data_IF_695713596656
#
_entry.id   IF_695713596656
#
_cell.length_a   1.000
_cell.length_b   1.000
_cell.length_c   1.000
_cell.angle_alpha   90.00
_cell.angle_beta   90.00
_cell.angle_gamma   90.00
#
_symmetry.space_group_name_H-M   'P 1'
#
loop_
_entity.id
_entity.type
_entity.pdbx_description
1 polymer ?
#
# COMPACT_ATOMS: atom_id res chain seq x y z
N UNK A 1 -10.92 9.34 -6.98
CA UNK A 1 -10.19 9.23 -8.40
C UNK A 1 -11.28 8.96 -9.34
N UNK A 2 -10.89 10.36 -10.15
CA UNK A 2 -11.95 10.34 -11.52
C UNK A 2 -12.27 8.63 -12.45
N UNK A 3 -13.56 8.55 -12.14
CA UNK A 3 -14.51 7.20 -13.11
C UNK A 3 -14.58 7.63 -14.14
N UNK A 4 -14.56 6.73 -14.94
CA UNK A 4 -15.32 7.03 -16.37
C UNK A 4 -16.69 7.07 -16.02
N UNK A 5 -17.39 6.77 -17.39
CA UNK A 5 -19.36 7.04 -17.07
C UNK A 5 -19.92 5.69 -16.33
N UNK A 6 -19.34 4.66 -16.28
CA UNK A 6 -19.70 3.46 -15.13
C UNK A 6 -18.34 3.17 -14.23
N UNK A 7 -17.62 4.23 -13.47
CA UNK A 7 -16.76 3.43 -12.74
C UNK A 7 -17.09 3.94 -11.04
N UNK A 8 -16.30 3.12 -10.15
CA UNK A 8 -17.18 3.23 -9.31
C UNK A 8 -16.14 4.40 -7.79
N UNK A 9 -15.33 4.93 -8.75
CA UNK A 9 -14.49 5.90 -8.25
C UNK A 9 -13.62 5.31 -6.92
N UNK A 10 -13.53 4.06 -6.79
CA UNK A 10 -12.77 2.92 -6.10
C UNK A 10 -11.32 3.76 -5.71
N UNK A 11 -10.87 3.36 -4.87
CA UNK A 11 -9.06 3.58 -4.92
C UNK A 11 -8.45 2.65 -4.08
N UNK A 12 -7.23 2.56 -4.78
CA UNK A 12 -6.41 1.56 -4.34
C UNK A 12 -5.67 1.65 -2.75
N UNK A 13 -5.76 1.07 -1.73
CA UNK A 13 -5.37 1.10 -0.60
C UNK A 13 -4.50 0.25 -0.84
N UNK A 14 -2.76 0.81 -0.67
CA UNK A 14 -1.25 -0.21 -0.18
C UNK A 14 -0.69 0.33 0.59
N UNK A 15 0.01 -0.05 1.26
CA UNK A 15 1.07 0.46 2.92
C UNK A 15 2.56 -0.24 2.92
N UNK A 16 3.37 0.10 3.16
CA UNK A 16 4.75 -0.40 3.22
C UNK A 16 4.27 -1.65 4.72
N UNK A 17 4.44 -2.15 4.90
CA UNK A 17 4.58 -2.89 6.07
C UNK A 17 5.91 -3.32 6.54
N UNK A 18 6.18 -3.32 8.22
CA UNK A 18 7.00 -4.32 8.75
C UNK A 18 6.94 -5.92 8.88
N UNK A 19 7.93 -6.33 8.44
CA UNK A 19 7.42 -7.84 8.35
C UNK A 19 9.10 -8.14 9.69
N UNK A 20 8.86 -9.52 9.74
CA UNK A 20 9.71 -10.49 10.73
C UNK A 20 10.53 -11.71 9.80
N UNK A 21 11.80 -11.60 9.53
CA UNK A 21 12.35 -12.66 9.05
C UNK A 21 11.98 -14.30 9.28
N UNK A 22 12.27 -14.82 8.25
CA UNK A 22 12.56 -16.20 8.88
C UNK A 22 12.97 -16.69 9.94
N UNK A 23 14.64 -16.22 9.76
CA UNK A 23 15.70 -16.61 10.85
C UNK A 23 16.00 -15.58 11.99
N UNK A 24 15.12 -14.79 11.96
CA UNK A 24 14.48 -13.84 13.56
C UNK A 24 13.26 -14.68 13.89
N UNK A 25 12.53 -15.38 13.26
CA UNK A 25 11.16 -16.21 13.96
C UNK A 25 11.62 -17.73 14.15
N UNK A 26 12.97 -18.27 14.29
CA UNK A 26 13.44 -19.37 14.84
C UNK A 26 14.37 -19.51 16.12
N UNK A 27 14.67 -17.81 16.64
CA UNK A 27 15.07 -17.81 18.02
C UNK A 27 13.77 -17.32 18.67
N UNK A 28 13.35 -17.74 19.90
CA UNK A 28 12.45 -17.39 20.61
C UNK A 28 12.72 -15.52 21.20
N UNK A 29 13.62 -15.05 21.21
CA UNK A 29 13.78 -14.15 22.29
C UNK A 29 13.78 -12.89 20.84
N UNK A 30 14.53 -13.26 19.69
CA UNK A 30 14.82 -12.77 18.36
C UNK A 30 13.21 -12.39 18.20
N UNK A 31 12.25 -13.39 18.08
CA UNK A 31 11.07 -13.24 17.54
C UNK A 31 9.97 -12.36 18.04
N UNK A 32 10.23 -12.38 19.81
CA UNK A 32 9.45 -11.64 20.87
C UNK A 32 10.15 -9.88 20.68
N UNK A 33 11.52 -9.73 20.29
CA UNK A 33 11.93 -8.45 20.22
C UNK A 33 11.48 -8.10 19.01
N UNK A 34 11.40 -8.86 17.68
CA UNK A 34 10.65 -8.45 16.23
C UNK A 34 9.46 -7.79 16.33
N UNK A 35 8.79 -9.00 17.14
CA UNK A 35 7.21 -8.44 17.39
C UNK A 35 6.83 -6.88 17.81
N UNK A 36 7.80 -6.73 18.84
CA UNK A 36 8.04 -5.29 19.60
C UNK A 36 8.38 -4.26 18.79
N UNK A 37 9.12 -4.52 17.92
CA UNK A 37 9.66 -3.50 17.35
C UNK A 37 8.34 -3.31 16.02
N UNK A 38 8.06 -3.95 15.51
CA UNK A 38 6.85 -4.42 14.91
C UNK A 38 5.84 -3.43 15.37
N UNK A 39 5.41 -3.75 16.54
CA UNK A 39 4.51 -3.10 17.58
C UNK A 39 4.37 -1.64 17.49
N UNK A 40 5.63 -1.77 17.84
CA UNK A 40 6.26 0.17 18.06
C UNK A 40 6.19 1.31 16.84
N UNK A 41 6.58 0.56 15.54
CA UNK A 41 6.81 1.26 14.58
C UNK A 41 5.41 0.91 13.35
N UNK A 42 4.83 0.17 13.68
CA UNK A 42 3.96 -0.35 12.63
C UNK A 42 2.38 -0.21 13.39
N UNK A 43 2.24 -1.16 14.63
CA UNK A 43 1.08 -1.63 15.28
C UNK A 43 0.82 -0.73 16.56
N UNK A 44 -0.04 -0.55 17.30
CA UNK A 44 -0.45 -0.18 18.28
C UNK A 44 0.72 -0.53 19.54
N UNK A 45 1.51 0.59 20.31
CA UNK A 45 2.33 0.28 21.25
C UNK A 45 1.74 1.33 22.54
N UNK A 46 1.64 0.44 23.71
CA UNK A 46 0.81 0.92 24.50
C UNK A 46 -0.07 1.14 24.74
N UNK A 47 -0.92 0.78 23.25
CA UNK A 47 -2.39 1.21 23.38
C UNK A 47 -2.66 2.32 22.26
N UNK A 48 -1.17 2.99 21.32
CA UNK A 48 -1.44 3.91 20.92
C UNK A 48 -0.76 3.77 19.94
N UNK A 49 -1.31 4.33 18.81
CA UNK A 49 -0.11 4.57 17.48
C UNK A 49 0.30 5.88 17.37
N UNK A 50 1.33 5.89 18.14
CA UNK A 50 2.41 7.37 18.32
C UNK A 50 3.42 7.56 17.59
N UNK A 51 3.73 6.37 17.26
CA UNK A 51 4.74 6.33 15.58
C UNK A 51 4.03 7.18 14.45
N UNK A 52 3.14 6.44 14.20
CA UNK A 52 2.73 6.63 12.69
C UNK A 52 2.06 8.46 13.30
N UNK A 53 1.56 8.96 14.40
CA UNK A 53 1.19 10.02 14.63
C UNK A 53 2.50 10.76 14.15
N UNK A 54 3.57 10.51 15.42
CA UNK A 54 4.87 11.04 14.94
C UNK A 54 5.35 11.48 13.42
N UNK A 55 5.65 10.71 12.40
CA UNK A 55 5.96 10.67 11.62
C UNK A 55 4.90 11.46 10.71
N UNK A 56 3.87 11.27 10.42
CA UNK A 56 2.40 12.23 10.01
C UNK A 56 2.98 13.56 10.49
N UNK A 57 2.78 14.15 11.58
CA UNK A 57 3.20 15.51 12.19
C UNK A 57 4.88 15.88 11.90
N UNK A 58 5.79 15.05 11.54
CA UNK A 58 7.17 15.83 11.86
C UNK A 58 7.40 15.81 9.46
N UNK A 59 6.63 14.74 9.01
CA UNK A 59 6.95 15.04 7.64
C UNK A 59 6.39 14.58 6.90
N UNK A 60 4.69 14.66 7.40
CA UNK A 60 3.50 14.44 6.26
C UNK A 60 3.97 13.04 5.83
N UNK A 61 4.14 12.30 6.53
CA UNK A 61 4.26 10.45 6.14
C UNK A 61 2.77 10.50 6.07
N UNK A 62 1.89 9.89 4.95
CA UNK A 62 0.93 9.15 5.30
C UNK A 62 0.43 7.74 6.15
N UNK A 63 -0.44 7.74 6.84
CA UNK A 63 -0.67 6.88 7.60
C UNK A 63 -2.21 6.08 6.91
N UNK A 64 -2.39 4.71 7.21
CA UNK A 64 -3.84 3.82 7.17
C UNK A 64 -4.42 3.51 8.30
N UNK A 65 -4.24 4.05 9.39
CA UNK A 65 -4.57 4.37 10.64
C UNK A 65 -5.86 4.88 11.23
N UNK A 66 -7.14 4.66 11.17
CA UNK A 66 -8.47 5.07 10.75
C UNK A 66 -9.28 6.05 12.11
N UNK A 67 -8.04 4.79 13.45
CA UNK A 67 -8.49 6.19 14.42
C UNK A 67 -7.82 7.37 14.67
N UNK A 68 -6.52 7.41 14.04
CA UNK A 68 -5.92 8.68 13.86
C UNK A 68 -6.94 9.90 13.35
N UNK A 69 -7.36 9.79 12.53
CA UNK A 69 -8.34 10.91 11.26
C UNK A 69 -8.96 11.36 12.48
N UNK A 70 -9.39 10.89 13.92
CA UNK A 70 -10.12 11.66 14.64
C UNK A 70 -9.26 12.13 15.50
N UNK A 71 -7.99 12.02 15.78
CA UNK A 71 -6.82 13.13 16.58
C UNK A 71 -7.07 14.79 15.44
N UNK A 72 -7.20 15.59 16.55
CA UNK A 72 -7.13 17.17 16.67
C UNK A 72 -5.51 17.47 16.22
N UNK A 73 -4.51 17.24 16.10
CA UNK A 73 -3.55 17.70 15.78
C UNK A 73 -3.31 16.97 14.54
N UNK A 74 -3.60 15.64 14.26
CA UNK A 74 -3.50 15.13 12.67
C UNK A 74 -4.40 15.80 11.66
N UNK A 75 -5.73 16.12 12.51
CA UNK A 75 -6.60 16.83 11.58
C UNK A 75 -6.20 18.48 11.07
N UNK A 76 -5.94 19.31 12.36
CA UNK A 76 -5.12 20.43 11.84
C UNK A 76 -3.86 20.48 11.20
N UNK A 77 -2.93 19.55 11.35
CA UNK A 77 -1.99 19.27 10.18
C UNK A 77 -2.66 19.06 9.14
N UNK A 78 -3.06 18.10 8.71
CA UNK A 78 -4.05 17.73 7.19
C UNK A 78 -4.53 18.96 6.81
N UNK A 79 -5.35 20.01 7.57
CA UNK A 79 -6.31 20.99 6.74
C UNK A 79 -5.07 22.24 6.11
N UNK A 80 -3.92 22.18 7.10
CA UNK A 80 -3.04 23.31 6.34
C UNK A 80 -2.51 23.04 4.75
N UNK A 81 -3.15 22.00 4.20
CA UNK A 81 -2.53 21.20 2.60
C UNK A 81 -3.46 20.85 1.89
N UNK A 82 -4.80 20.30 2.55
CA UNK A 82 -5.49 19.86 1.73
C UNK A 82 -7.10 20.13 2.29
N UNK A 83 -8.27 19.46 1.52
CA UNK A 83 -9.31 19.02 1.94
C UNK A 83 -9.34 17.66 3.00
N UNK A 84 -9.26 17.36 4.36
CA UNK A 84 -9.15 16.45 5.55
C UNK A 84 -10.43 15.68 4.78
N UNK A 85 -12.06 16.20 4.77
CA UNK A 85 -12.54 15.51 4.61
C UNK A 85 -12.79 14.46 3.36
N UNK A 86 -12.37 14.89 2.35
CA UNK A 86 -12.53 14.52 0.99
C UNK A 86 -11.29 12.82 1.36
N UNK A 87 -10.23 13.68 2.02
CA UNK A 87 -9.10 12.19 1.86
C UNK A 87 -10.26 11.21 3.26
N UNK A 88 -10.59 11.90 3.97
CA UNK A 88 -11.57 10.25 4.43
C UNK A 88 -12.57 9.80 3.75
N UNK A 89 -13.13 10.39 3.32
CA UNK A 89 -14.11 9.89 1.60
C UNK A 89 -13.28 9.35 0.79
N UNK A 90 -12.15 9.32 0.48
CA UNK A 90 -11.36 8.62 -0.60
C UNK A 90 -10.89 7.10 -0.34
N UNK A 91 -10.68 7.46 1.76
CA UNK A 91 -9.96 6.18 2.53
C UNK A 91 -11.52 5.07 2.75
N UNK A 92 -12.53 5.66 2.63
CA UNK A 92 -13.45 5.00 2.44
C UNK A 92 -13.70 3.84 1.33
N UNK A 93 -13.64 4.52 -0.01
CA UNK A 93 -13.59 3.95 -1.54
C UNK A 93 -12.55 3.03 -1.72
N UNK A 94 -11.75 2.54 -0.93
CA UNK A 94 -10.10 1.53 -0.66
C UNK A 94 -10.60 0.44 -0.88
N UNK A 95 -9.93 0.21 -1.81
CA UNK A 95 -10.15 -1.38 -2.48
C UNK A 95 -8.55 -2.33 -1.56
N UNK A 96 -8.86 -3.12 -1.47
CA UNK A 96 -7.55 -4.44 -1.54
C UNK A 96 -6.91 -4.54 -2.90
N UNK A 97 -5.94 -4.56 -2.80
CA UNK A 97 -5.03 -5.01 -4.54
C UNK A 97 -5.76 -6.52 -3.99
N UNK A 98 -6.26 -6.70 -5.40
CA UNK A 98 -6.68 -8.06 -5.63
C UNK A 98 -5.97 -9.14 -6.41
N UNK A 99 -4.82 -8.52 -6.66
CA UNK A 99 -3.42 -9.35 -7.63
C UNK A 99 -2.40 -9.67 -6.84
N UNK A 100 -2.59 -9.81 -5.94
CA UNK A 100 -1.29 -10.05 -4.67
C UNK A 100 -0.68 -11.57 -4.63
N UNK A 101 -0.04 -12.22 -5.64
CA UNK A 101 0.35 -13.22 -5.51
C UNK A 101 1.62 -13.70 -4.65
N UNK A 102 2.31 -15.12 -4.63
CA UNK A 102 3.58 -14.76 -4.00
C UNK A 102 4.77 -14.43 -5.05
N UNK A 103 4.40 -14.58 -6.62
CA UNK A 103 5.52 -14.28 -7.26
C UNK A 103 5.11 -12.64 -8.09
N UNK A 104 4.12 -12.29 -7.36
CA UNK A 104 3.33 -10.76 -7.58
C UNK A 104 4.92 -9.71 -7.96
N UNK A 105 6.18 -9.81 -7.35
CA UNK A 105 7.02 -8.80 -7.82
C UNK A 105 7.41 -9.03 -9.19
N UNK A 106 7.72 -10.69 -9.64
CA UNK A 106 8.34 -10.75 -10.66
C UNK A 106 7.36 -10.31 -12.22
N UNK A 107 6.25 -10.40 -11.68
CA UNK A 107 4.86 -10.10 -12.81
C UNK A 107 4.83 -8.06 -13.09
N UNK A 108 4.60 -7.79 -11.42
CA UNK A 108 4.90 -6.22 -11.93
C UNK A 108 5.98 -5.71 -12.25
N UNK A 109 7.50 -6.29 -12.69
CA UNK A 109 8.44 -5.77 -13.00
C UNK A 109 7.74 -5.93 -15.01
N UNK A 110 7.58 -6.80 -15.25
CA UNK A 110 7.27 -7.47 -16.64
C UNK A 110 6.06 -6.33 -16.89
N UNK A 111 5.02 -6.50 -16.37
CA UNK A 111 3.78 -5.39 -16.10
C UNK A 111 4.35 -4.23 -16.75
N UNK A 112 5.20 -3.47 -15.97
CA UNK A 112 5.13 -2.13 -15.35
C UNK A 112 5.79 -1.54 -16.54
N UNK A 113 7.37 -2.83 -17.13
CA UNK A 113 7.93 -2.50 -18.28
C UNK A 113 6.92 -2.29 -19.50
N UNK A 114 6.20 -3.62 -19.76
CA UNK A 114 5.07 -3.36 -21.16
C UNK A 114 4.01 -2.13 -20.92
N UNK A 115 3.44 -1.53 -19.59
CA UNK A 115 2.82 -0.72 -19.72
C UNK A 115 3.72 0.81 -20.39
N UNK A 116 5.04 0.97 -19.93
CA UNK A 116 5.96 1.92 -19.94
C UNK A 116 5.78 2.08 -21.61
N UNK A 117 6.22 0.96 -22.11
CA UNK A 117 6.67 0.71 -23.81
C UNK A 117 5.20 1.61 -24.32
N UNK A 118 3.89 1.01 -23.91
CA UNK A 118 2.93 1.55 -24.60
C UNK A 118 2.57 2.86 -24.59
N UNK A 119 3.01 3.00 -23.19
CA UNK A 119 2.46 4.90 -22.69
C UNK A 119 3.08 5.77 -23.34
N UNK A 120 4.70 5.14 -23.69
CA UNK A 120 5.83 6.11 -24.62
C UNK A 120 5.66 5.57 -26.12
N UNK A 121 4.33 5.16 -26.58
CA UNK A 121 3.84 4.62 -28.33
C UNK A 121 4.78 4.16 -28.73
N UNK A 122 5.86 3.19 -27.80
CA UNK A 122 6.97 1.97 -28.46
C UNK A 122 5.94 1.06 -28.78
N UNK A 123 4.98 0.72 -27.97
CA UNK A 123 4.02 -1.08 -28.27
C UNK A 123 2.28 -0.15 -28.15
N UNK A 124 1.39 -1.23 -28.80
CA UNK A 124 0.04 -1.31 -28.20
C UNK A 124 -0.36 -1.13 -27.00
N UNK A 125 -1.33 -0.72 -26.37
CA UNK A 125 -2.49 -1.15 -24.94
C UNK A 125 -2.50 -2.47 -25.20
N UNK A 126 -2.90 -3.39 -26.07
CA UNK A 126 -3.12 -4.31 -26.71
C UNK A 126 -2.12 -5.37 -26.02
N UNK A 127 -0.90 -4.66 -26.80
CA UNK A 127 0.46 -5.79 -26.60
C UNK A 127 0.48 -6.04 -25.01
N UNK A 128 0.47 -4.51 -24.37
CA UNK A 128 0.92 -4.75 -23.15
C UNK A 128 0.04 -5.55 -22.29
N UNK A 129 -1.45 -5.18 -22.79
CA UNK A 129 -2.07 -6.52 -21.50
C UNK A 129 -1.77 -7.77 -21.79
N UNK A 130 -1.38 -8.13 -23.12
CA UNK A 130 -1.18 -9.67 -23.76
C UNK A 130 0.58 -9.91 -22.87
N UNK A 131 1.58 -9.09 -22.86
CA UNK A 131 2.82 -9.25 -22.03
C UNK A 131 2.32 -9.63 -20.94
N UNK A 132 1.50 -8.90 -20.23
CA UNK A 132 1.28 -9.13 -18.48
C UNK A 132 0.23 -10.48 -18.05
N UNK A 133 -0.70 -10.56 -19.11
CA UNK A 133 -1.39 -11.49 -19.04
C UNK A 133 -0.62 -13.31 -19.63
N UNK A 134 0.49 -12.98 -20.48
CA UNK A 134 1.33 -14.22 -20.65
C UNK A 134 2.19 -14.28 -19.34
N UNK A 135 2.52 -13.56 -19.01
CA UNK A 135 3.50 -13.50 -17.74
C UNK A 135 2.69 -14.24 -16.41
N UNK A 136 1.57 -13.47 -16.26
CA UNK A 136 0.80 -14.21 -15.18
C UNK A 136 0.40 -15.73 -15.65
N UNK A 137 0.19 -15.73 -16.54
CA UNK A 137 -0.38 -17.52 -16.71
C UNK A 137 1.17 -18.11 -16.60
N UNK A 138 2.10 -17.83 -16.89
CA UNK A 138 3.62 -18.55 -16.64
C UNK A 138 4.07 -18.81 -15.02
N UNK A 139 3.80 -17.20 -14.42
CA UNK A 139 4.12 -17.36 -12.96
C UNK A 139 3.37 -18.45 -12.13
N UNK A 140 2.07 -18.60 -12.41
CA UNK A 140 0.51 -19.13 -11.96
C UNK A 140 1.05 -20.99 -11.97
N UNK A 141 1.68 -21.38 -13.02
CA UNK A 141 1.89 -22.76 -13.12
C UNK A 141 3.31 -23.07 -12.26
N UNK A 142 4.01 -22.13 -12.61
CA UNK A 142 5.37 -21.76 -11.19
C UNK A 142 4.80 -22.45 -10.02
N UNK A 143 3.87 -22.06 -9.23
CA UNK A 143 3.29 -21.42 -7.67
C UNK A 143 3.15 -22.36 -7.32
#
# INVERSE_FOLDING_TARGET
MPAGPNGSHATVAWMRMHAMSAAAAGDKARAANAARLIEAFGGKFGGQYAFQKAMFLDTGTAFGVKSLFNDPEVRAAYEKYGDFAMFQKQQDLARRKDVIARWFGEWDEANSTAWQAAILGRSSVTDALKTAAAKWTELSRSA
#
